data_IF_057855246381
#
_entry.id   IF_057855246381
#
_cell.length_a   1.000
_cell.length_b   1.000
_cell.length_c   1.000
_cell.angle_alpha   90.00
_cell.angle_beta   90.00
_cell.angle_gamma   90.00
#
_symmetry.space_group_name_H-M   'P 1'
#
loop_
_entity.id
_entity.type
_entity.pdbx_description
1 polymer ?
#
# COMPACT_ATOMS: atom_id res chain seq x y z
N UNK A 1 6.49 7.86 -19.60
CA UNK A 1 5.70 7.81 -19.26
C UNK A 1 5.54 8.77 -18.29
N UNK A 2 4.38 9.85 -18.69
CA UNK A 2 3.96 11.06 -17.92
C UNK A 2 3.17 10.89 -16.73
N UNK A 3 3.87 11.59 -15.84
CA UNK A 3 3.51 11.27 -14.52
C UNK A 3 2.72 12.73 -14.03
N UNK A 4 1.19 12.16 -13.68
CA UNK A 4 0.13 13.27 -13.70
C UNK A 4 -0.30 13.62 -12.40
N UNK A 5 0.65 14.80 -11.82
CA UNK A 5 0.63 14.97 -10.75
C UNK A 5 -0.60 16.01 -9.87
N UNK A 6 -1.51 16.31 -11.26
CA UNK A 6 -2.58 16.48 -11.18
C UNK A 6 -3.58 15.40 -10.15
N UNK A 7 -3.71 14.10 -10.93
CA UNK A 7 -4.30 12.86 -10.43
C UNK A 7 -4.08 12.60 -9.11
N UNK A 8 -2.70 12.82 -8.91
CA UNK A 8 -2.16 12.01 -7.45
C UNK A 8 -3.12 12.56 -6.43
N UNK A 9 -3.64 14.13 -6.64
CA UNK A 9 -4.53 14.82 -5.33
C UNK A 9 -5.80 14.58 -6.04
N UNK A 10 -6.11 13.65 -6.48
CA UNK A 10 -8.13 13.56 -6.78
C UNK A 10 -7.82 12.39 -6.45
N UNK A 11 -9.27 12.38 -5.53
CA UNK A 11 -9.68 11.30 -5.11
C UNK A 11 -10.19 9.91 -6.44
N UNK A 12 -9.58 9.02 -6.84
CA UNK A 12 -9.89 7.58 -7.65
C UNK A 12 -10.35 6.62 -7.16
N UNK A 13 -11.24 6.15 -7.27
CA UNK A 13 -11.30 4.38 -6.54
C UNK A 13 -10.76 4.14 -7.77
N UNK A 14 -9.10 3.63 -7.60
CA UNK A 14 -8.36 2.80 -8.10
C UNK A 14 -7.92 1.48 -7.64
N UNK A 15 -8.49 1.41 -5.99
CA UNK A 15 -7.44 -0.35 -5.80
C UNK A 15 -8.35 -0.79 -5.14
N UNK A 16 -9.14 -2.04 -5.76
CA UNK A 16 -9.96 -3.09 -5.66
C UNK A 16 -9.78 -3.76 -4.68
N UNK A 17 -11.02 -4.57 -3.93
CA UNK A 17 -10.72 -5.42 -2.90
C UNK A 17 -9.63 -6.38 -2.47
N UNK A 18 -9.18 -6.56 -3.88
CA UNK A 18 -7.84 -7.87 -3.80
C UNK A 18 -6.52 -6.70 -3.20
N UNK A 19 -5.71 -6.23 -3.59
CA UNK A 19 -5.14 -5.14 -3.37
C UNK A 19 -5.12 -4.17 -2.10
N UNK A 20 -6.68 -4.07 -1.70
CA UNK A 20 -7.21 -3.33 -0.71
C UNK A 20 -6.69 -4.56 0.78
N UNK A 21 -7.05 -5.85 0.49
CA UNK A 21 -6.52 -6.86 1.71
C UNK A 21 -4.84 -6.79 1.53
N UNK A 22 -4.46 -6.75 0.70
CA UNK A 22 -3.23 -6.84 0.98
C UNK A 22 -2.52 -5.55 1.47
N UNK A 23 -2.64 -4.33 1.44
CA UNK A 23 -2.70 -3.34 1.84
C UNK A 23 -3.42 -3.31 3.41
N UNK A 24 -4.15 -3.52 3.80
CA UNK A 24 -4.59 -3.83 5.40
C UNK A 24 -4.04 -4.98 5.96
N UNK A 25 -3.91 -6.01 5.56
CA UNK A 25 -3.04 -7.31 5.94
C UNK A 25 -1.32 -6.73 6.06
N UNK A 26 -0.69 -5.89 4.75
CA UNK A 26 0.19 -5.52 5.28
C UNK A 26 0.64 -4.63 5.82
N UNK A 27 -0.85 -3.18 6.62
CA UNK A 27 -0.07 -2.23 6.92
C UNK A 27 -0.42 -2.76 8.74
N UNK A 28 -1.75 -3.88 8.67
CA UNK A 28 -1.94 -4.03 9.81
C UNK A 28 -0.89 -4.59 10.59
N UNK A 29 0.15 -5.69 10.13
CA UNK A 29 1.13 -6.33 10.20
C UNK A 29 2.56 -5.50 10.69
N UNK A 30 2.44 -4.77 10.10
CA UNK A 30 3.43 -3.52 10.10
C UNK A 30 3.29 -2.72 11.20
N UNK A 31 2.07 -2.03 11.82
CA UNK A 31 1.72 -1.88 12.94
C UNK A 31 1.98 -2.65 13.85
N UNK A 32 1.85 -3.74 13.83
CA UNK A 32 1.90 -4.92 15.09
C UNK A 32 3.33 -4.76 15.40
N UNK A 33 4.30 -5.13 14.25
CA UNK A 33 5.56 -5.24 14.10
C UNK A 33 6.32 -3.79 14.89
N UNK A 34 5.96 -2.81 14.45
CA UNK A 34 6.06 -1.56 14.59
C UNK A 34 5.80 -1.05 15.74
N UNK A 35 4.79 -1.53 17.12
CA UNK A 35 4.66 -2.08 18.52
C UNK A 35 5.94 -2.30 18.90
N UNK A 36 6.16 -3.25 18.64
CA UNK A 36 7.13 -4.54 19.21
C UNK A 36 8.45 -3.85 19.38
N UNK A 37 9.17 -3.19 17.83
CA UNK A 37 10.28 -2.60 17.72
C UNK A 37 9.90 -1.23 18.43
N UNK A 38 9.20 -0.64 18.87
CA UNK A 38 9.09 0.72 19.45
C UNK A 38 9.58 2.21 18.67
N UNK A 39 9.04 1.40 17.30
CA UNK A 39 9.46 2.29 15.61
C UNK A 39 8.03 3.16 15.25
N UNK A 40 8.46 4.55 15.73
CA UNK A 40 7.42 5.56 15.44
C UNK A 40 7.01 5.76 13.94
N UNK A 41 8.28 5.58 13.57
CA UNK A 41 8.34 5.63 11.81
C UNK A 41 8.01 4.48 10.92
N UNK A 42 7.92 3.61 11.45
CA UNK A 42 7.40 1.90 10.90
C UNK A 42 5.59 2.19 11.26
N UNK A 43 5.11 2.56 12.41
CA UNK A 43 4.18 2.94 12.50
C UNK A 43 3.52 4.06 11.57
N UNK A 44 3.93 5.15 11.63
CA UNK A 44 3.35 6.27 10.56
C UNK A 44 3.17 5.55 9.39
N UNK A 45 4.21 4.78 8.85
CA UNK A 45 3.78 4.44 7.46
C UNK A 45 3.32 3.20 7.38
N UNK A 46 2.51 2.07 8.31
CA UNK A 46 1.48 1.18 8.67
C UNK A 46 0.39 2.19 8.63
N UNK A 47 -0.07 2.90 8.75
CA UNK A 47 -0.85 3.71 9.54
C UNK A 47 -1.24 4.51 8.04
N UNK A 48 -0.64 4.67 7.20
CA UNK A 48 -0.40 5.42 5.47
C UNK A 48 -1.04 4.55 5.19
N UNK A 49 -0.27 3.61 4.86
CA UNK A 49 -0.89 1.98 4.35
C UNK A 49 -2.24 1.41 4.73
N UNK A 50 -2.38 1.58 5.49
CA UNK A 50 -3.91 1.47 6.26
C UNK A 50 -4.89 2.14 5.31
N UNK A 51 -4.63 3.16 6.07
CA UNK A 51 -5.26 4.66 5.65
C UNK A 51 -5.75 4.91 3.88
N UNK A 52 -4.85 4.53 2.83
CA UNK A 52 -4.58 4.36 1.59
C UNK A 52 -5.41 2.87 1.19
N UNK A 53 -5.33 2.13 1.94
CA UNK A 53 -5.98 0.71 1.73
C UNK A 53 -7.64 0.98 1.75
N UNK A 54 -7.90 1.27 2.98
CA UNK A 54 -9.03 1.48 3.26
C UNK A 54 -9.89 2.68 2.68
N UNK A 55 -9.25 3.80 2.34
CA UNK A 55 -9.77 4.80 1.19
C UNK A 55 -10.40 4.01 -0.25
N UNK A 56 -9.64 2.73 -0.58
CA UNK A 56 -9.76 2.47 -1.95
C UNK A 56 -9.05 3.35 -3.01
N UNK A 57 -7.73 4.33 -2.52
CA UNK A 57 -7.34 5.14 -3.49
C UNK A 57 -5.98 5.42 -3.05
N UNK A 58 -5.08 5.08 -3.91
CA UNK A 58 -3.52 5.27 -3.71
C UNK A 58 -2.81 6.23 -4.93
N UNK A 59 -2.54 7.92 -3.98
CA UNK A 59 -1.95 8.61 -4.95
C UNK A 59 -1.16 8.36 -6.14
N UNK A 60 -0.23 7.36 -5.28
CA UNK A 60 0.92 6.91 -6.97
C UNK A 60 0.27 6.11 -7.61
N UNK A 61 -0.42 5.65 -7.55
CA UNK A 61 -1.36 4.76 -8.78
C UNK A 61 -2.38 5.42 -9.70
N UNK A 62 -2.73 6.88 -9.05
CA UNK A 62 -3.40 7.59 -9.76
C UNK A 62 -2.71 8.65 -10.31
N UNK A 63 -1.47 8.79 -10.13
CA UNK A 63 -0.58 9.58 -10.66
C UNK A 63 0.15 8.65 -11.92
N UNK A 64 0.34 7.35 -11.81
CA UNK A 64 0.94 6.83 -12.98
C UNK A 64 -0.65 6.14 -14.09
N UNK A 65 -1.92 6.31 -14.03
CA UNK A 65 -2.77 5.63 -14.53
C UNK A 65 -2.93 4.52 -14.12
N UNK A 66 -2.86 3.54 -13.27
CA UNK A 66 -2.89 2.31 -13.12
C UNK A 66 -4.56 1.87 -11.67
N UNK A 67 -4.89 1.16 -12.55
CA UNK A 67 -5.92 0.85 -11.76
C UNK A 67 -5.76 -0.64 -11.52
N UNK A 68 -6.03 -1.17 -10.27
CA UNK A 68 -6.02 -2.70 -9.69
C UNK A 68 -7.24 -3.17 -9.76
N UNK A 69 -8.44 -2.84 -10.13
CA UNK A 69 -9.18 -3.41 -10.27
C UNK A 69 -9.10 -4.14 -11.62
N UNK A 70 -8.20 -3.81 -12.56
CA UNK A 70 -7.58 -5.16 -13.78
C UNK A 70 -6.42 -5.58 -13.28
N UNK A 71 -5.35 -5.32 -12.18
CA UNK A 71 -4.11 -5.70 -13.08
C UNK A 71 -3.66 -6.40 -11.63
N UNK A 72 -4.84 -7.20 -11.14
CA UNK A 72 -4.65 -7.60 -9.65
C UNK A 72 -3.97 -9.46 -9.66
N UNK A 73 -2.82 -9.72 -10.56
CA UNK A 73 -2.52 -11.17 -10.80
C UNK A 73 -1.02 -10.75 -10.41
N UNK A 74 -0.58 -9.80 -10.37
CA UNK A 74 1.43 -9.55 -10.38
C UNK A 74 2.26 -9.37 -9.61
N UNK A 75 1.25 -8.80 -8.52
CA UNK A 75 2.66 -8.84 -7.03
C UNK A 75 2.52 -9.34 -6.00
N UNK A 76 2.03 -10.83 -5.80
CA UNK A 76 2.52 -11.54 -4.36
C UNK A 76 3.60 -11.91 -4.17
N UNK A 77 4.82 -11.94 -4.95
CA UNK A 77 5.64 -12.25 -4.82
C UNK A 77 7.21 -12.32 -4.18
N UNK A 78 6.69 -10.64 -3.34
CA UNK A 78 7.88 -9.83 -3.04
C UNK A 78 8.27 -9.55 -1.17
N UNK A 79 7.73 -10.39 -0.52
CA UNK A 79 7.93 -9.95 0.76
C UNK A 79 8.16 -11.02 1.91
N UNK A 80 8.48 -12.02 1.27
CA UNK A 80 9.22 -12.88 2.73
C UNK A 80 10.72 -13.40 2.87
N UNK A 81 11.48 -11.97 2.39
CA UNK A 81 12.79 -12.11 1.70
C UNK A 81 13.74 -11.96 2.62
N UNK A 82 13.43 -10.74 3.78
CA UNK A 82 14.18 -10.50 4.59
C UNK A 82 14.01 -10.65 6.42
N UNK A 83 13.97 -11.82 6.92
CA UNK A 83 13.94 -11.89 8.12
C UNK A 83 15.13 -13.22 8.87
N UNK A 84 15.89 -13.78 7.77
CA UNK A 84 16.33 -15.09 7.70
C UNK A 84 17.85 -14.56 8.11
N UNK A 85 18.31 -13.18 7.95
CA UNK A 85 19.46 -13.15 8.19
C UNK A 85 20.25 -12.12 8.77
N UNK A 86 20.41 -11.86 10.60
CA UNK A 86 21.27 -11.24 11.33
C UNK A 86 21.33 -12.32 12.52
#
# INVERSE_FOLDING_TARGET
MNFDFKRMIKFEHNVCEKEKKYRMYAGAALIVISIFTASIILLVVGLILVGTGFSGWCPVYSGLNKNTCTEAVAEEAGSEDNAANS
#
